data_IF_822259331611
#
_entry.id   IF_822259331611
#
_cell.length_a   1.000
_cell.length_b   1.000
_cell.length_c   1.000
_cell.angle_alpha   90.00
_cell.angle_beta   90.00
_cell.angle_gamma   90.00
#
_symmetry.space_group_name_H-M   'P 1'
#
loop_
_entity.id
_entity.type
_entity.pdbx_description
1 polymer ?
#
# COMPACT_ATOMS: atom_id res chain seq x y z
N UNK A 1 63.70 -69.17 -17.67
CA UNK A 1 63.20 -68.18 -17.78
C UNK A 1 61.90 -67.64 -16.86
N UNK A 2 62.76 -66.82 -16.15
CA UNK A 2 61.42 -66.55 -15.44
C UNK A 2 60.09 -65.67 -16.47
N UNK A 3 58.79 -65.64 -15.53
CA UNK A 3 57.41 -65.51 -16.37
C UNK A 3 57.42 -63.92 -16.03
N UNK A 4 57.08 -62.84 -16.59
CA UNK A 4 56.78 -61.57 -16.12
C UNK A 4 55.54 -61.49 -15.92
N UNK A 5 55.48 -61.01 -14.54
CA UNK A 5 54.03 -60.47 -13.95
C UNK A 5 53.50 -59.79 -14.18
N UNK A 6 51.90 -59.84 -14.49
CA UNK A 6 51.43 -58.17 -15.03
C UNK A 6 50.92 -57.29 -13.40
N UNK A 7 51.64 -56.01 -14.23
CA UNK A 7 51.56 -54.46 -13.47
C UNK A 7 50.26 -54.86 -12.62
N UNK A 8 50.00 -54.03 -11.35
CA UNK A 8 48.95 -53.84 -10.70
C UNK A 8 48.42 -52.07 -10.60
N UNK A 9 47.55 -51.84 -11.46
CA UNK A 9 46.73 -50.77 -11.25
C UNK A 9 46.27 -50.63 -9.87
N UNK A 10 46.16 -48.96 -9.38
CA UNK A 10 45.17 -48.35 -8.79
C UNK A 10 45.21 -47.32 -9.00
N UNK A 11 43.75 -47.02 -8.96
CA UNK A 11 43.03 -45.31 -9.65
C UNK A 11 42.86 -44.42 -8.54
N UNK A 12 43.53 -45.18 -7.00
CA UNK A 12 43.25 -43.91 -5.95
C UNK A 12 41.37 -43.85 -5.65
N UNK A 13 41.47 -43.51 -4.64
CA UNK A 13 40.35 -43.71 -4.08
C UNK A 13 39.20 -42.38 -4.88
N UNK A 14 37.66 -42.78 -4.50
CA UNK A 14 37.17 -42.39 -4.90
C UNK A 14 36.71 -40.92 -4.78
N UNK A 15 35.93 -39.84 -5.24
CA UNK A 15 35.88 -38.41 -5.18
C UNK A 15 34.66 -37.76 -5.11
N UNK A 16 34.36 -36.74 -3.85
CA UNK A 16 33.03 -36.44 -3.96
C UNK A 16 33.68 -34.96 -4.04
N UNK A 17 33.16 -33.68 -5.30
CA UNK A 17 33.68 -32.70 -5.43
C UNK A 17 32.42 -31.77 -5.49
N UNK A 18 32.45 -30.32 -5.81
CA UNK A 18 31.21 -29.33 -6.11
C UNK A 18 31.19 -29.24 -7.95
N UNK A 19 30.47 -28.68 -8.50
CA UNK A 19 30.85 -28.19 -9.63
C UNK A 19 31.73 -27.12 -9.77
N UNK A 20 32.35 -27.39 -10.98
CA UNK A 20 33.44 -25.92 -10.67
C UNK A 20 34.74 -26.59 -10.22
N UNK A 21 34.77 -27.64 -9.04
CA UNK A 21 36.32 -27.13 -8.33
C UNK A 21 37.28 -28.21 -9.57
N UNK A 22 38.78 -27.88 -8.84
CA UNK A 22 39.48 -28.93 -9.74
C UNK A 22 39.71 -30.03 -9.21
N UNK A 23 39.90 -31.23 -9.50
CA UNK A 23 40.02 -32.51 -9.43
C UNK A 23 41.32 -33.21 -9.81
N UNK A 24 41.88 -33.82 -9.08
CA UNK A 24 43.34 -34.36 -9.62
C UNK A 24 42.74 -35.98 -9.95
N UNK A 25 43.12 -36.69 -9.99
CA UNK A 25 42.84 -38.26 -10.12
C UNK A 25 44.16 -39.37 -9.80
N UNK A 26 44.85 -39.78 -9.28
CA UNK A 26 46.16 -40.14 -8.72
C UNK A 26 46.04 -41.52 -8.88
N UNK A 27 47.27 -41.88 -9.67
CA UNK A 27 47.63 -43.57 -10.02
C UNK A 27 48.92 -43.61 -9.46
N UNK A 28 49.66 -43.22 -8.84
CA UNK A 28 50.83 -43.07 -8.14
C UNK A 28 51.27 -44.26 -7.20
N UNK A 29 49.94 -44.91 -6.97
CA UNK A 29 50.17 -46.33 -5.84
C UNK A 29 50.15 -47.23 -7.16
N UNK A 30 50.14 -47.35 -8.24
CA UNK A 30 50.46 -48.54 -9.45
C UNK A 30 52.04 -49.29 -9.30
N UNK A 31 51.41 -50.66 -9.54
CA UNK A 31 53.32 -50.89 -9.03
C UNK A 31 53.22 -51.95 -10.14
N UNK A 32 54.84 -52.38 -10.44
CA UNK A 32 55.09 -53.66 -11.20
C UNK A 32 55.59 -54.89 -10.21
N UNK A 33 55.30 -55.80 -9.74
CA UNK A 33 55.96 -56.63 -8.53
C UNK A 33 57.63 -56.96 -9.25
N UNK A 34 57.53 -57.01 -10.75
CA UNK A 34 58.75 -57.67 -11.32
C UNK A 34 59.79 -57.01 -11.98
N UNK A 35 59.57 -55.66 -12.30
CA UNK A 35 59.55 -54.19 -13.32
C UNK A 35 59.04 -53.60 -12.85
N UNK A 36 58.76 -52.04 -14.01
CA UNK A 36 58.53 -50.98 -13.46
C UNK A 36 57.68 -50.11 -15.23
N UNK A 37 56.75 -49.89 -14.50
CA UNK A 37 55.68 -49.18 -15.31
C UNK A 37 56.13 -48.56 -16.59
N UNK A 38 56.09 -48.17 -17.85
CA UNK A 38 56.39 -47.97 -18.69
C UNK A 38 55.37 -46.59 -19.58
N UNK A 39 54.40 -47.24 -19.31
CA UNK A 39 52.95 -45.66 -19.73
C UNK A 39 51.76 -45.94 -18.51
N UNK A 40 51.24 -44.71 -18.66
CA UNK A 40 49.69 -44.56 -18.04
C UNK A 40 48.66 -44.09 -19.05
N UNK A 41 47.37 -44.14 -19.11
CA UNK A 41 46.84 -43.96 -19.70
C UNK A 41 45.37 -43.84 -19.11
N UNK A 42 44.93 -42.41 -18.62
CA UNK A 42 43.83 -42.44 -18.12
C UNK A 42 42.37 -42.48 -19.33
N UNK A 43 41.39 -42.86 -19.10
CA UNK A 43 40.21 -42.73 -19.74
C UNK A 43 38.72 -42.16 -19.16
N UNK A 44 37.97 -41.47 -19.28
CA UNK A 44 36.50 -41.46 -18.81
C UNK A 44 35.81 -42.41 -19.73
N UNK A 45 34.95 -43.46 -18.58
CA UNK A 45 34.54 -44.27 -19.29
C UNK A 45 32.82 -43.71 -19.07
N UNK A 46 32.50 -42.79 -18.09
CA UNK A 46 30.90 -42.48 -17.98
C UNK A 46 30.59 -41.42 -17.73
N UNK A 47 29.32 -40.82 -17.25
CA UNK A 47 29.10 -39.32 -17.06
C UNK A 47 29.72 -38.45 -18.13
N UNK A 48 29.10 -36.76 -17.77
CA UNK A 48 29.36 -35.82 -18.34
C UNK A 48 30.81 -35.52 -18.79
N UNK A 49 31.03 -35.60 -19.94
CA UNK A 49 32.31 -34.97 -20.46
C UNK A 49 33.75 -34.23 -20.00
N UNK A 50 34.69 -34.54 -19.87
CA UNK A 50 35.52 -33.54 -19.26
C UNK A 50 37.24 -33.84 -20.18
N UNK A 51 37.48 -32.26 -19.95
CA UNK A 51 38.87 -32.10 -20.67
C UNK A 51 39.85 -32.95 -19.54
N UNK A 52 40.02 -34.42 -19.55
CA UNK A 52 41.26 -34.57 -18.87
C UNK A 52 42.31 -33.99 -19.53
N UNK A 53 43.82 -33.11 -18.52
CA UNK A 53 45.33 -32.63 -19.04
C UNK A 53 45.88 -33.60 -17.81
N UNK A 54 46.99 -34.48 -18.82
CA UNK A 54 48.22 -35.39 -18.31
C UNK A 54 47.27 -36.65 -18.27
N UNK A 55 46.25 -36.85 -19.30
CA UNK A 55 46.27 -38.23 -19.19
C UNK A 55 46.60 -38.85 -19.40
N UNK A 56 48.19 -38.94 -19.65
CA UNK A 56 49.41 -40.02 -19.86
C UNK A 56 50.17 -39.71 -18.61
N UNK A 57 50.05 -39.56 -17.68
CA UNK A 57 50.82 -39.04 -16.48
C UNK A 57 50.03 -40.18 -15.62
N UNK A 58 51.16 -40.39 -14.55
CA UNK A 58 50.39 -40.81 -13.34
C UNK A 58 49.09 -40.06 -12.39
N UNK A 59 49.25 -39.13 -12.52
CA UNK A 59 48.05 -37.98 -12.32
C UNK A 59 47.55 -37.34 -13.16
N UNK A 60 46.02 -37.04 -13.02
CA UNK A 60 45.74 -36.91 -14.47
C UNK A 60 44.46 -35.88 -13.83
N UNK A 61 44.00 -34.37 -14.36
CA UNK A 61 43.38 -33.49 -13.25
C UNK A 61 42.23 -33.25 -14.40
N UNK A 62 41.02 -32.17 -13.96
CA UNK A 62 40.07 -31.34 -14.94
C UNK A 62 39.61 -30.66 -13.66
N UNK A 63 38.23 -29.87 -14.68
CA UNK A 63 37.62 -29.31 -13.82
C UNK A 63 36.30 -30.14 -13.69
N UNK A 64 35.74 -29.81 -12.77
CA UNK A 64 34.50 -30.63 -12.47
C UNK A 64 33.16 -30.22 -13.41
N UNK A 65 32.27 -30.90 -14.25
CA UNK A 65 31.61 -29.74 -14.88
C UNK A 65 30.51 -29.41 -13.64
N UNK A 66 29.73 -28.15 -14.41
CA UNK A 66 28.31 -27.39 -13.31
C UNK A 66 27.25 -28.68 -13.72
N UNK A 67 26.53 -28.96 -13.29
CA UNK A 67 25.40 -29.83 -13.11
C UNK A 67 24.40 -29.39 -12.51
N UNK A 68 23.28 -29.67 -13.41
CA UNK A 68 21.98 -29.36 -12.18
C UNK A 68 21.18 -30.36 -11.58
N UNK A 69 22.11 -31.60 -11.63
CA UNK A 69 21.79 -32.48 -10.61
C UNK A 69 22.80 -33.22 -10.32
N UNK A 70 22.96 -34.19 -9.45
CA UNK A 70 24.01 -34.57 -8.68
C UNK A 70 24.50 -35.85 -9.90
N UNK A 71 25.69 -35.81 -10.45
CA UNK A 71 26.22 -36.86 -11.65
C UNK A 71 27.65 -37.23 -11.18
N UNK A 72 27.55 -38.35 -11.61
CA UNK A 72 28.55 -39.28 -11.31
C UNK A 72 29.83 -39.23 -12.75
N UNK A 73 30.52 -39.28 -12.08
CA UNK A 73 31.65 -39.24 -13.42
C UNK A 73 32.55 -40.90 -13.26
N UNK A 74 33.30 -41.40 -14.24
CA UNK A 74 33.96 -42.61 -13.96
C UNK A 74 35.23 -42.43 -14.77
N UNK A 75 36.58 -43.30 -14.43
CA UNK A 75 37.47 -43.02 -15.25
C UNK A 75 37.65 -44.16 -15.15
N UNK A 76 39.38 -44.58 -15.74
CA UNK A 76 39.59 -46.07 -15.96
C UNK A 76 41.39 -45.32 -16.29
N UNK A 77 42.08 -46.16 -15.54
CA UNK A 77 43.86 -45.87 -15.34
C UNK A 77 43.70 -47.50 -15.74
N UNK A 78 44.77 -46.99 -17.20
CA UNK A 78 45.09 -48.28 -17.42
C UNK A 78 46.74 -47.97 -17.54
N UNK A 79 47.99 -49.37 -16.83
CA UNK A 79 49.08 -48.80 -16.61
C UNK A 79 49.52 -50.33 -17.58
N UNK A 80 50.98 -49.78 -18.27
CA UNK A 80 51.51 -50.52 -19.19
C UNK A 80 52.93 -50.76 -18.59
N UNK A 81 53.38 -52.21 -18.32
CA UNK A 81 55.12 -52.57 -17.87
C UNK A 81 55.71 -52.35 -18.82
N UNK A 82 57.49 -52.83 -18.12
CA UNK A 82 58.28 -52.74 -19.41
C UNK A 82 58.23 -53.71 -20.51
N UNK A 83 57.58 -54.63 -20.47
CA UNK A 83 57.42 -55.96 -21.12
C UNK A 83 55.83 -56.26 -22.18
N UNK A 84 55.43 -55.15 -21.86
CA UNK A 84 54.32 -54.77 -22.61
C UNK A 84 52.50 -55.17 -22.09
N UNK A 85 52.41 -55.93 -20.68
CA UNK A 85 51.81 -56.09 -20.59
C UNK A 85 50.73 -55.43 -19.32
N UNK A 86 49.71 -55.26 -19.84
CA UNK A 86 48.61 -54.41 -19.06
C UNK A 86 47.97 -54.84 -18.18
N UNK A 87 47.19 -53.28 -17.31
CA UNK A 87 46.46 -54.08 -16.17
C UNK A 87 45.27 -52.27 -16.13
N UNK A 88 44.18 -52.31 -15.32
CA UNK A 88 43.62 -51.29 -15.46
C UNK A 88 43.05 -51.44 -14.10
N UNK A 89 42.66 -50.06 -13.68
CA UNK A 89 41.65 -49.99 -12.58
C UNK A 89 40.64 -48.67 -12.52
N UNK A 90 39.65 -48.50 -11.94
CA UNK A 90 38.63 -47.25 -11.96
C UNK A 90 37.92 -46.43 -10.67
N UNK A 91 38.20 -45.43 -11.16
CA UNK A 91 37.97 -44.12 -9.83
C UNK A 91 36.87 -43.54 -10.30
N UNK A 92 35.63 -43.31 -9.39
CA UNK A 92 34.49 -42.52 -9.29
C UNK A 92 34.47 -41.19 -8.79
N UNK A 93 34.19 -39.99 -9.31
CA UNK A 93 34.02 -38.60 -9.05
C UNK A 93 32.60 -38.62 -9.31
N UNK A 94 32.14 -37.86 -7.95
CA UNK A 94 31.07 -37.68 -7.59
C UNK A 94 31.12 -35.87 -7.24
N UNK A 95 30.02 -35.39 -8.42
CA UNK A 95 29.66 -34.54 -8.62
C UNK A 95 28.59 -33.46 -8.19
N UNK A 96 28.38 -32.79 -7.25
CA UNK A 96 27.03 -32.29 -6.80
C UNK A 96 26.93 -30.73 -7.24
N UNK A 97 25.63 -30.23 -7.35
CA UNK A 97 25.33 -29.10 -8.08
C UNK A 97 25.77 -27.58 -7.13
N UNK A 98 26.19 -27.31 -7.24
CA UNK A 98 26.37 -26.13 -6.75
C UNK A 98 24.77 -25.16 -6.71
N UNK A 99 24.11 -24.97 -5.73
CA UNK A 99 22.95 -24.45 -5.54
C UNK A 99 23.57 -22.22 -5.59
N UNK A 100 22.78 -22.04 -6.79
CA UNK A 100 22.70 -20.56 -6.14
C UNK A 100 22.22 -20.14 -5.12
N UNK A 101 23.73 -19.19 -4.24
CA UNK A 101 22.78 -18.72 -3.44
C UNK A 101 21.42 -17.77 -3.34
N UNK A 102 20.20 -18.00 -2.91
CA UNK A 102 18.92 -17.56 -2.36
C UNK A 102 19.44 -16.25 -1.68
N UNK A 103 18.82 -14.92 -1.78
CA UNK A 103 18.48 -13.77 -0.57
C UNK A 103 17.73 -14.42 0.19
N UNK A 104 17.85 -13.95 1.74
CA UNK A 104 17.22 -14.18 2.55
C UNK A 104 15.33 -13.38 2.50
N UNK A 105 14.50 -14.08 3.46
CA UNK A 105 13.27 -13.59 3.86
C UNK A 105 12.79 -12.86 5.22
N UNK A 106 13.57 -11.59 4.85
CA UNK A 106 12.80 -10.59 5.90
C UNK A 106 11.51 -10.41 6.12
N UNK A 107 11.25 -10.46 7.37
CA UNK A 107 9.99 -10.27 8.17
C UNK A 107 10.27 -9.29 9.39
N UNK A 108 9.71 -8.14 9.58
CA UNK A 108 9.67 -6.80 10.41
C UNK A 108 8.48 -7.74 11.69
N UNK A 109 7.47 -8.25 11.00
CA UNK A 109 6.18 -8.09 12.01
C UNK A 109 4.62 -7.22 11.28
N UNK A 110 3.86 -7.34 12.37
CA UNK A 110 2.66 -6.23 11.39
C UNK A 110 2.92 -5.36 11.66
N UNK A 111 2.33 -4.23 10.94
CA UNK A 111 2.22 -2.78 11.70
C UNK A 111 1.48 -2.82 12.98
N UNK A 112 1.95 -1.42 13.89
CA UNK A 112 1.11 -1.52 15.23
C UNK A 112 0.72 0.35 15.70
N UNK A 113 -0.12 -0.28 16.58
CA UNK A 113 -0.81 0.87 16.72
C UNK A 113 -0.15 1.42 18.44
N UNK A 114 0.16 1.98 18.80
CA UNK A 114 0.57 2.62 20.56
C UNK A 114 0.02 4.00 20.54
N UNK A 115 0.24 4.12 21.83
CA UNK A 115 0.13 5.78 22.64
C UNK A 115 1.53 6.16 23.18
N UNK A 116 1.59 7.64 22.75
CA UNK A 116 2.89 8.11 23.45
C UNK A 116 3.21 7.66 24.79
N UNK A 117 4.44 8.03 24.90
CA UNK A 117 4.55 7.41 26.44
C UNK A 117 5.33 5.04 26.51
N UNK A 118 4.48 4.77 25.51
CA UNK A 118 3.90 3.31 25.56
C UNK A 118 5.52 2.63 24.80
N UNK A 119 5.80 1.37 26.10
CA UNK A 119 6.76 0.50 25.29
C UNK A 119 6.28 -0.15 23.45
N UNK A 120 6.60 -0.21 22.82
CA UNK A 120 6.77 -0.69 21.69
C UNK A 120 7.59 -2.22 21.60
N UNK A 121 6.83 -3.55 21.16
CA UNK A 121 8.47 -4.11 21.26
C UNK A 121 7.81 -4.89 19.44
N UNK A 122 9.19 -5.06 18.93
CA UNK A 122 8.88 -5.80 16.94
C UNK A 122 9.63 -7.14 17.52
N UNK A 123 9.66 -7.76 16.42
CA UNK A 123 10.01 -8.93 16.40
C UNK A 123 9.75 -9.87 15.26
N UNK A 124 11.60 -9.97 14.33
CA UNK A 124 11.22 -10.20 13.40
C UNK A 124 11.87 -11.94 12.96
N UNK A 125 11.71 -12.51 14.26
CA UNK A 125 12.47 -14.00 14.32
C UNK A 125 11.79 -14.60 13.29
N UNK A 126 10.37 -14.76 12.76
CA UNK A 126 10.04 -14.94 11.27
C UNK A 126 10.83 -15.14 10.17
N UNK A 127 11.59 -14.41 10.10
CA UNK A 127 12.77 -13.96 8.89
C UNK A 127 13.76 -14.96 8.61
N UNK A 128 13.60 -15.92 7.68
CA UNK A 128 14.31 -17.17 7.55
C UNK A 128 15.28 -16.92 6.20
N UNK A 129 16.02 -18.01 5.65
CA UNK A 129 17.01 -18.11 4.84
C UNK A 129 16.60 -20.23 4.72
N UNK A 130 17.00 -20.13 3.19
CA UNK A 130 16.87 -21.73 3.32
C UNK A 130 18.15 -22.44 3.73
N UNK A 131 19.27 -21.62 3.23
CA UNK A 131 20.76 -21.97 3.03
C UNK A 131 21.39 -21.96 4.55
N UNK A 132 20.93 -21.28 5.83
CA UNK A 132 21.20 -20.94 6.85
C UNK A 132 20.55 -19.56 7.96
N UNK A 133 21.18 -20.30 8.60
CA UNK A 133 21.17 -18.89 9.85
C UNK A 133 21.20 -17.23 9.14
N UNK A 134 20.38 -16.38 10.03
CA UNK A 134 20.68 -15.09 9.44
C UNK A 134 20.74 -14.31 10.42
N UNK A 135 21.17 -12.94 10.12
CA UNK A 135 21.46 -11.19 11.20
C UNK A 135 20.42 -10.45 10.83
N UNK A 136 20.56 -9.67 12.12
CA UNK A 136 19.25 -8.66 11.88
C UNK A 136 20.08 -7.40 12.31
N UNK A 137 19.45 -6.07 10.95
CA UNK A 137 19.78 -4.76 11.11
C UNK A 137 18.71 -4.28 11.12
N UNK A 138 18.31 -3.37 12.59
CA UNK A 138 17.06 -2.42 12.93
C UNK A 138 17.67 -1.13 12.69
N UNK A 139 16.18 -0.18 11.73
CA UNK A 139 17.01 1.14 11.84
C UNK A 139 15.60 2.44 11.75
N UNK A 140 15.79 3.10 12.52
CA UNK A 140 14.37 4.05 12.53
C UNK A 140 14.61 4.63 11.10
N UNK A 141 13.71 4.64 10.12
CA UNK A 141 13.78 5.62 9.07
C UNK A 141 12.78 6.98 8.92
N UNK A 142 12.05 7.10 9.46
CA UNK A 142 10.96 8.00 9.16
C UNK A 142 10.51 8.32 11.55
N UNK A 143 9.85 9.51 11.08
CA UNK A 143 9.08 9.84 12.25
C UNK A 143 9.98 10.52 13.05
N UNK A 144 9.66 10.98 14.21
CA UNK A 144 10.24 11.62 15.86
C UNK A 144 11.37 10.43 15.92
N UNK A 145 12.60 10.96 16.58
CA UNK A 145 12.95 10.12 17.03
C UNK A 145 13.31 9.48 18.31
N UNK A 146 13.78 8.30 18.41
CA UNK A 146 13.65 7.70 19.92
C UNK A 146 14.45 7.10 20.23
N UNK A 147 15.32 6.42 21.04
CA UNK A 147 16.25 5.44 21.80
C UNK A 147 15.60 4.15 21.94
N UNK A 148 16.50 3.19 21.41
CA UNK A 148 16.13 1.67 20.93
C UNK A 148 16.73 1.21 22.67
N UNK A 149 16.04 0.40 23.59
CA UNK A 149 15.95 -0.48 24.02
C UNK A 149 16.51 -1.73 24.16
N UNK A 150 17.88 -1.93 24.23
CA UNK A 150 18.88 -3.49 23.55
C UNK A 150 19.67 -2.86 22.22
N UNK A 151 19.92 -3.70 22.16
CA UNK A 151 21.00 -4.26 20.67
C UNK A 151 19.99 -3.68 19.08
N UNK A 152 20.32 -3.06 18.21
CA UNK A 152 19.79 -3.33 17.31
C UNK A 152 19.67 -4.31 15.98
N UNK A 153 20.83 -5.22 16.46
CA UNK A 153 20.71 -6.55 15.88
C UNK A 153 20.41 -7.98 16.05
N UNK A 154 19.94 -7.86 17.17
CA UNK A 154 18.49 -8.68 17.66
C UNK A 154 17.44 -9.23 17.03
N UNK A 155 16.86 -9.91 16.90
CA UNK A 155 15.39 -10.42 16.23
C UNK A 155 14.41 -9.90 17.22
N UNK A 156 14.44 -9.55 17.98
CA UNK A 156 13.23 -8.55 18.89
C UNK A 156 14.30 -7.60 19.25
N UNK A 157 13.44 -6.47 19.09
CA UNK A 157 13.95 -5.10 19.28
C UNK A 157 12.86 -4.14 20.31
N UNK A 158 12.69 -3.04 21.08
CA UNK A 158 11.63 -2.34 22.18
C UNK A 158 12.25 -1.01 21.59
N UNK A 159 11.58 0.10 21.92
CA UNK A 159 11.60 1.38 22.34
C UNK A 159 10.62 1.67 22.86
N UNK A 160 10.30 2.98 23.52
CA UNK A 160 9.33 4.05 24.30
C UNK A 160 8.93 5.00 23.15
N UNK A 161 7.73 5.31 22.52
CA UNK A 161 7.59 5.95 21.91
C UNK A 161 7.35 7.54 22.61
N UNK A 162 8.06 8.36 21.58
CA UNK A 162 8.16 9.70 21.95
C UNK A 162 6.69 10.50 22.35
N UNK A 163 6.83 11.51 23.04
CA UNK A 163 5.93 12.56 23.24
C UNK A 163 6.13 13.64 22.04
N UNK A 164 5.15 13.97 21.41
CA UNK A 164 5.02 15.68 20.50
C UNK A 164 4.00 16.45 21.18
N UNK A 165 2.67 16.40 21.05
CA UNK A 165 1.47 16.70 21.19
C UNK A 165 1.34 16.43 20.20
N UNK A 166 1.01 15.95 19.68
CA UNK A 166 -0.16 15.72 18.16
C UNK A 166 0.56 14.36 17.80
N UNK A 167 -0.44 13.32 17.20
CA UNK A 167 -0.46 12.00 16.15
C UNK A 167 0.57 12.44 15.32
N UNK A 168 1.52 10.90 15.18
CA UNK A 168 2.36 10.56 14.54
C UNK A 168 2.29 9.40 13.61
N UNK A 169 3.57 8.99 12.97
CA UNK A 169 3.67 7.62 12.74
C UNK A 169 5.14 7.35 12.70
N UNK A 170 6.02 6.47 13.36
CA UNK A 170 7.22 5.93 13.07
C UNK A 170 7.40 4.80 11.93
N UNK A 171 8.40 4.71 11.20
CA UNK A 171 8.31 3.83 10.24
C UNK A 171 10.28 3.14 10.57
N UNK A 172 9.67 2.09 10.98
CA UNK A 172 11.36 0.92 11.23
C UNK A 172 12.01 0.26 10.23
N UNK A 173 12.39 0.29 9.45
CA UNK A 173 13.26 -0.61 8.32
C UNK A 173 14.09 -2.09 9.41
N UNK A 174 13.53 -3.34 8.36
CA UNK A 174 14.39 -4.03 9.25
C UNK A 174 15.42 -4.21 7.73
N UNK A 175 16.84 -4.78 7.70
CA UNK A 175 17.15 -5.50 7.13
C UNK A 175 18.27 -6.82 7.45
N UNK A 176 17.64 -8.39 6.53
CA UNK A 176 18.52 -9.04 7.17
C UNK A 176 19.48 -9.83 6.11
N UNK A 177 20.02 -10.56 6.69
CA UNK A 177 21.42 -10.83 5.83
C UNK A 177 21.92 -12.26 6.05
N UNK A 178 22.17 -12.86 4.96
CA UNK A 178 22.51 -14.57 4.94
C UNK A 178 23.62 -14.62 5.65
N UNK A 179 24.46 -16.01 5.76
CA UNK A 179 25.86 -15.77 5.87
C UNK A 179 27.11 -16.07 4.93
N UNK A 180 26.38 -15.82 3.59
CA UNK A 180 27.20 -15.87 2.36
C UNK A 180 27.26 -13.98 1.94
N UNK A 181 26.59 -13.02 2.24
CA UNK A 181 25.83 -11.52 2.58
C UNK A 181 24.90 -11.20 1.81
N UNK A 182 24.06 -12.03 1.13
CA UNK A 182 23.03 -11.22 0.46
C UNK A 182 21.93 -11.01 1.80
N UNK A 183 21.74 -10.35 1.31
CA UNK A 183 20.20 -9.71 2.43
C UNK A 183 19.00 -9.06 1.35
N UNK A 184 18.11 -9.23 2.13
CA UNK A 184 16.47 -8.61 2.24
C UNK A 184 16.05 -8.00 3.02
N UNK A 185 15.01 -6.96 2.75
CA UNK A 185 14.50 -5.78 4.19
C UNK A 185 12.82 -5.67 3.66
N UNK A 186 12.11 -5.31 4.95
CA UNK A 186 11.21 -5.05 5.16
C UNK A 186 11.01 -3.79 5.73
N UNK A 187 9.67 -3.61 6.81
CA UNK A 187 9.24 -2.16 7.35
C UNK A 187 7.92 -2.01 8.13
N UNK A 188 8.17 -1.65 9.11
CA UNK A 188 7.21 -2.10 10.20
C UNK A 188 6.44 -0.39 10.89
N UNK A 189 5.25 0.16 10.68
CA UNK A 189 4.73 1.19 10.80
C UNK A 189 4.25 1.24 11.97
N UNK A 190 4.18 1.99 13.21
CA UNK A 190 3.91 2.37 14.43
C UNK A 190 3.33 3.66 14.16
N UNK A 191 2.26 3.47 14.80
CA UNK A 191 0.91 4.54 14.74
C UNK A 191 0.54 5.01 15.67
N UNK A 192 1.28 6.07 16.61
CA UNK A 192 1.02 6.90 17.72
C UNK A 192 0.28 7.99 17.88
N UNK A 193 -0.43 7.61 18.77
CA UNK A 193 -1.72 8.57 19.56
C UNK A 193 -1.22 9.30 20.78
N UNK A 194 -0.71 10.75 20.33
CA UNK A 194 -0.22 11.34 21.62
C UNK A 194 -1.82 11.84 22.13
N UNK A 195 -2.11 11.47 23.54
CA UNK A 195 -3.18 12.46 24.75
C UNK A 195 -3.07 13.30 24.72
N UNK A 196 -1.88 14.06 24.51
CA UNK A 196 -1.82 15.71 24.38
C UNK A 196 -1.84 16.28 23.05
N UNK A 197 -2.54 15.50 22.15
CA UNK A 197 -2.76 16.25 20.82
C UNK A 197 -3.75 17.21 20.82
N UNK A 198 -3.59 18.29 20.11
CA UNK A 198 -4.12 19.63 20.55
C UNK A 198 -4.41 20.18 19.27
N UNK A 199 -5.55 19.79 18.50
CA UNK A 199 -5.52 19.72 16.94
C UNK A 199 -5.70 21.29 16.71
N UNK A 200 -6.19 21.70 17.26
CA UNK A 200 -7.08 23.35 16.97
C UNK A 200 -5.62 23.99 18.02
N UNK A 201 -5.56 23.79 18.78
CA UNK A 201 -4.53 24.79 19.53
C UNK A 201 -5.30 25.33 20.61
N UNK A 202 -6.03 25.15 21.50
CA UNK A 202 -6.90 25.86 21.81
C UNK A 202 -6.63 25.55 23.35
N UNK A 203 -5.94 24.67 24.19
CA UNK A 203 -5.12 24.09 25.18
C UNK A 203 -6.10 23.28 25.86
N UNK A 204 -7.15 22.33 24.98
CA UNK A 204 -7.79 21.54 25.61
C UNK A 204 -7.64 20.01 24.51
N UNK A 205 -6.80 19.19 24.90
CA UNK A 205 -6.29 17.72 24.47
C UNK A 205 -7.89 16.97 23.77
N UNK A 206 -7.34 16.69 22.15
CA UNK A 206 -8.49 16.24 21.41
C UNK A 206 -9.77 15.50 22.40
N UNK A 207 -9.21 14.58 22.87
CA UNK A 207 -9.57 13.02 23.32
C UNK A 207 -10.56 14.11 24.68
N UNK A 208 -10.61 15.48 24.95
CA UNK A 208 -11.42 15.97 26.25
C UNK A 208 -12.11 17.29 25.68
N UNK A 209 -11.44 17.21 24.36
CA UNK A 209 -12.43 18.59 23.55
C UNK A 209 -13.56 18.40 22.50
N UNK A 210 -15.00 18.60 23.57
CA UNK A 210 -15.89 18.36 22.59
C UNK A 210 -16.16 19.22 21.30
N UNK A 211 -15.08 19.88 20.58
CA UNK A 211 -14.87 20.40 19.65
C UNK A 211 -13.24 20.60 19.06
N UNK A 212 -12.21 19.09 18.68
CA UNK A 212 -11.77 18.68 18.37
C UNK A 212 -10.92 19.24 17.63
N UNK A 213 -11.47 19.88 16.69
CA UNK A 213 -11.01 20.70 15.17
C UNK A 213 -11.12 22.70 15.15
N UNK A 214 -12.24 23.25 16.27
CA UNK A 214 -12.46 24.48 16.08
C UNK A 214 -12.13 25.31 17.82
N UNK A 215 -11.19 26.13 17.45
CA UNK A 215 -10.91 26.93 19.03
C UNK A 215 -11.86 26.89 19.85
N UNK A 216 -12.34 26.12 20.77
CA UNK A 216 -12.87 26.84 21.81
C UNK A 216 -12.78 26.41 23.51
N UNK A 217 -11.80 27.06 23.95
CA UNK A 217 -10.86 26.62 25.64
C UNK A 217 -12.14 26.41 26.24
N UNK A 218 -13.27 27.47 26.49
CA UNK A 218 -14.22 27.46 27.35
C UNK A 218 -14.53 25.91 27.56
N UNK A 219 -15.18 25.45 26.66
CA UNK A 219 -15.55 24.15 26.40
C UNK A 219 -17.41 24.55 26.83
N UNK A 220 -17.91 25.12 26.82
CA UNK A 220 -18.75 25.77 26.38
C UNK A 220 -19.95 25.34 25.45
N UNK A 221 -21.44 24.82 26.54
CA UNK A 221 -21.99 23.93 25.26
C UNK A 221 -22.81 25.66 24.43
N UNK A 222 -22.46 25.69 23.23
CA UNK A 222 -23.45 26.64 22.72
C UNK A 222 -24.87 26.51 22.63
N UNK A 223 -25.49 27.31 23.75
CA UNK A 223 -27.22 26.97 24.12
C UNK A 223 -28.09 27.10 23.09
N UNK A 224 -27.65 26.71 21.47
CA UNK A 224 -28.92 26.93 20.67
C UNK A 224 -29.84 25.36 21.11
N UNK A 225 -29.47 24.40 21.78
CA UNK A 225 -30.17 23.16 21.88
C UNK A 225 -31.36 23.14 23.55
N UNK A 226 -32.07 23.88 23.36
CA UNK A 226 -32.72 24.13 25.08
C UNK A 226 -33.40 23.19 25.44
N UNK A 227 -32.56 22.05 25.99
CA UNK A 227 -32.81 20.99 26.75
C UNK A 227 -32.82 19.43 25.95
N UNK A 228 -31.91 19.19 25.34
CA UNK A 228 -31.53 17.79 24.77
C UNK A 228 -30.92 17.25 24.99
N UNK A 229 -29.43 17.50 25.75
CA UNK A 229 -28.15 17.23 26.66
C UNK A 229 -27.24 17.18 25.15
N UNK A 230 -26.24 17.40 25.57
CA UNK A 230 -25.00 17.37 25.00
C UNK A 230 -24.90 17.82 23.33
N UNK A 231 -24.99 18.77 23.21
CA UNK A 231 -25.63 19.15 21.37
C UNK A 231 -24.70 19.63 21.19
N UNK A 232 -23.12 19.78 21.11
CA UNK A 232 -22.36 20.85 20.96
C UNK A 232 -22.17 21.22 19.10
N UNK A 233 -22.31 22.20 18.73
CA UNK A 233 -22.33 22.51 17.57
C UNK A 233 -20.47 22.73 17.69
N UNK A 234 -19.81 22.70 16.62
CA UNK A 234 -18.35 23.24 16.25
C UNK A 234 -18.72 24.09 16.10
N UNK A 235 -18.93 25.86 16.15
CA UNK A 235 -18.83 26.96 15.59
C UNK A 235 -17.28 27.59 15.57
N UNK A 236 -16.64 28.41 14.23
CA UNK A 236 -16.35 29.45 14.66
C UNK A 236 -16.56 30.58 15.75
N UNK A 237 -15.89 31.35 16.49
CA UNK A 237 -16.04 31.62 17.65
C UNK A 237 -16.58 33.05 16.77
N UNK A 238 -16.55 33.31 15.64
CA UNK A 238 -16.73 34.72 15.17
C UNK A 238 -18.07 34.75 14.13
N UNK A 239 -18.71 33.26 14.25
CA UNK A 239 -19.61 33.51 13.59
C UNK A 239 -20.61 33.73 14.23
N UNK A 240 -21.79 34.22 13.87
CA UNK A 240 -22.97 34.66 14.21
C UNK A 240 -23.82 34.09 13.91
N UNK A 241 -24.38 33.83 15.13
CA UNK A 241 -25.57 32.57 14.81
C UNK A 241 -26.89 33.47 15.41
N UNK A 242 -27.91 33.85 14.39
CA UNK A 242 -29.07 34.51 14.42
C UNK A 242 -29.81 33.76 15.56
N UNK A 243 -30.56 34.21 16.68
CA UNK A 243 -31.32 33.53 17.69
C UNK A 243 -32.49 32.59 17.06
N UNK A 244 -32.67 32.94 15.71
CA UNK A 244 -33.86 31.79 14.66
C UNK A 244 -33.25 30.60 14.22
N UNK A 245 -32.03 30.37 14.24
CA UNK A 245 -31.21 29.08 13.93
C UNK A 245 -31.59 28.08 14.78
N UNK A 246 -32.14 26.97 14.28
CA UNK A 246 -32.18 25.64 14.24
C UNK A 246 -31.09 24.88 14.42
N UNK A 247 -30.37 23.86 14.88
CA UNK A 247 -29.13 23.53 14.98
C UNK A 247 -28.94 21.71 15.43
N UNK A 248 -29.08 20.95 14.53
CA UNK A 248 -28.53 19.67 15.14
C UNK A 248 -27.60 19.74 15.92
N UNK A 249 -27.02 18.21 16.41
CA UNK A 249 -25.89 17.71 17.38
C UNK A 249 -25.00 17.56 15.98
N UNK A 250 -23.46 17.74 16.73
CA UNK A 250 -22.57 17.49 16.00
C UNK A 250 -22.27 18.58 14.58
N UNK A 251 -23.00 19.47 14.28
CA UNK A 251 -22.65 20.26 13.34
C UNK A 251 -21.41 21.45 13.42
N UNK A 252 -21.08 21.55 12.67
CA UNK A 252 -19.64 21.85 12.34
C UNK A 252 -20.01 23.36 11.47
N UNK A 253 -19.32 24.22 11.60
CA UNK A 253 -20.01 25.34 11.04
C UNK A 253 -18.23 26.65 10.91
N UNK A 254 -17.49 26.59 10.11
CA UNK A 254 -16.20 27.16 9.71
C UNK A 254 -16.39 28.65 9.66
N UNK A 255 -15.05 28.98 10.00
CA UNK A 255 -15.00 30.56 9.79
C UNK A 255 -15.19 30.61 9.06
N UNK A 256 -16.19 32.40 9.19
CA UNK A 256 -16.66 32.98 7.93
C UNK A 256 -18.11 32.80 7.35
N UNK A 257 -18.71 31.81 7.56
CA UNK A 257 -19.85 31.67 7.46
C UNK A 257 -21.42 32.48 8.23
N UNK A 258 -21.98 32.44 6.99
CA UNK A 258 -22.89 33.31 7.20
C UNK A 258 -24.23 32.90 7.53
N UNK A 259 -25.26 32.97 8.47
CA UNK A 259 -26.48 32.03 8.75
C UNK A 259 -27.23 33.69 8.43
N UNK A 260 -28.67 33.16 8.07
CA UNK A 260 -29.87 33.92 7.66
C UNK A 260 -30.22 33.72 9.13
N UNK A 261 -31.60 34.28 8.80
CA UNK A 261 -32.55 33.75 9.85
C UNK A 261 -33.78 32.71 9.49
N UNK A 262 -34.27 32.04 10.38
CA UNK A 262 -35.05 30.86 10.57
C UNK A 262 -34.47 29.77 9.76
N UNK A 263 -32.80 29.23 9.71
CA UNK A 263 -32.28 28.69 9.46
C UNK A 263 -32.40 27.63 10.21
N UNK A 264 -32.38 25.74 9.27
CA UNK A 264 -32.65 24.83 10.10
C UNK A 264 -31.38 24.12 9.64
N UNK A 265 -30.85 22.99 10.01
CA UNK A 265 -29.55 22.72 10.21
C UNK A 265 -29.60 21.60 10.94
N UNK A 266 -29.63 20.39 10.37
CA UNK A 266 -29.79 18.83 11.02
C UNK A 266 -28.60 18.06 11.48
N UNK A 267 -28.50 17.21 12.20
CA UNK A 267 -27.22 16.50 12.81
C UNK A 267 -25.94 16.39 11.52
N UNK A 268 -25.15 16.25 12.67
CA UNK A 268 -23.79 16.35 11.85
C UNK A 268 -23.33 16.69 10.40
N UNK A 269 -24.40 17.80 10.01
CA UNK A 269 -23.61 18.69 8.87
C UNK A 269 -22.90 20.00 9.41
N UNK A 270 -21.90 20.07 8.26
CA UNK A 270 -20.41 20.45 7.90
C UNK A 270 -21.09 21.65 7.19
N UNK A 271 -20.60 22.84 7.47
CA UNK A 271 -20.55 23.99 6.60
C UNK A 271 -18.90 24.79 6.53
N UNK A 272 -18.61 24.52 5.11
CA UNK A 272 -16.74 25.20 5.23
C UNK A 272 -16.81 26.28 5.23
N UNK A 273 -15.42 26.62 4.82
CA UNK A 273 -15.46 28.67 4.73
C UNK A 273 -15.82 29.18 4.05
N UNK A 274 -16.74 30.39 4.61
CA UNK A 274 -17.38 31.40 4.06
C UNK A 274 -18.65 31.07 3.47
N UNK A 275 -19.13 29.66 3.49
CA UNK A 275 -20.06 29.23 3.36
C UNK A 275 -21.42 30.68 3.32
N UNK A 276 -22.71 30.80 2.73
CA UNK A 276 -24.13 31.27 3.28
C UNK A 276 -24.90 30.43 2.84
N UNK A 277 -25.68 30.42 4.11
CA UNK A 277 -27.01 30.06 4.07
C UNK A 277 -28.00 31.11 4.36
N UNK A 278 -28.58 31.36 3.31
CA UNK A 278 -29.94 32.45 3.55
C UNK A 278 -30.97 32.26 4.11
N UNK A 279 -32.02 33.31 4.65
CA UNK A 279 -33.22 33.25 5.15
C UNK A 279 -34.30 31.66 4.72
N UNK A 280 -34.53 31.18 6.20
CA UNK A 280 -35.90 29.83 6.02
C UNK A 280 -35.06 28.94 4.89
N UNK A 281 -33.67 28.66 4.69
CA UNK A 281 -33.24 27.48 4.36
C UNK A 281 -33.18 26.59 5.15
N UNK A 282 -33.49 25.38 4.51
CA UNK A 282 -32.96 23.96 5.52
C UNK A 282 -32.05 23.26 4.64
N UNK A 283 -31.04 22.51 5.89
CA UNK A 283 -30.28 21.45 5.19
C UNK A 283 -30.68 20.16 6.36
N UNK A 284 -30.70 19.17 5.59
CA UNK A 284 -30.95 18.05 5.99
C UNK A 284 -29.69 17.33 7.55
N UNK A 285 -29.76 16.20 7.93
CA UNK A 285 -28.64 15.63 8.46
C UNK A 285 -27.52 14.78 7.81
N UNK A 286 -26.34 15.20 8.34
CA UNK A 286 -25.41 14.76 7.65
C UNK A 286 -24.33 15.18 5.72
N UNK A 287 -25.10 17.16 5.56
CA UNK A 287 -25.30 17.68 4.87
C UNK A 287 -23.61 17.90 4.74
N UNK A 288 -22.70 18.29 3.71
CA UNK A 288 -21.79 18.69 3.24
C UNK A 288 -21.88 19.80 2.81
N UNK A 289 -21.48 21.20 3.27
CA UNK A 289 -21.93 22.61 2.06
C UNK A 289 -20.10 22.97 2.18
N UNK A 290 -19.64 22.88 1.07
CA UNK A 290 -18.35 23.42 0.48
C UNK A 290 -17.91 24.93 0.46
N UNK A 291 -16.58 24.82 0.37
CA UNK A 291 -16.18 26.40 0.46
C UNK A 291 -16.67 27.95 -0.26
N UNK A 292 -17.18 29.11 0.46
CA UNK A 292 -17.75 29.63 -0.03
C UNK A 292 -19.52 29.17 -1.19
N UNK A 293 -20.35 28.36 -0.75
CA UNK A 293 -20.92 27.37 -1.35
C UNK A 293 -22.15 28.51 -0.69
N UNK A 294 -23.16 28.21 -1.90
CA UNK A 294 -24.37 29.43 -1.28
C UNK A 294 -25.75 29.02 -1.30
N UNK A 295 -26.66 28.05 -0.13
CA UNK A 295 -27.90 28.19 -0.51
C UNK A 295 -29.12 29.33 -0.40
N UNK A 296 -29.80 29.54 -1.09
CA UNK A 296 -30.75 30.96 -0.82
C UNK A 296 -32.03 30.37 0.02
N UNK A 297 -32.45 31.76 -0.10
CA UNK A 297 -33.86 31.88 0.59
C UNK A 297 -34.74 30.53 0.50
N UNK A 298 -35.08 29.67 1.43
CA UNK A 298 -36.18 28.55 1.32
C UNK A 298 -35.51 27.68 0.74
N UNK A 299 -34.76 27.15 0.33
CA UNK A 299 -34.06 26.27 -0.54
C UNK A 299 -33.74 25.23 0.38
N UNK A 300 -34.26 23.68 0.35
CA UNK A 300 -33.69 22.86 1.22
C UNK A 300 -33.23 21.89 0.42
N UNK A 301 -31.93 21.15 1.34
CA UNK A 301 -31.24 19.98 0.82
C UNK A 301 -31.19 19.11 1.75
N UNK A 302 -31.85 17.53 0.86
CA UNK A 302 -31.86 16.85 2.09
C UNK A 302 -30.41 15.99 2.17
N UNK A 303 -30.56 15.26 3.75
CA UNK A 303 -29.57 14.53 4.43
C UNK A 303 -28.33 13.83 3.10
N UNK A 304 -27.36 13.49 3.69
CA UNK A 304 -26.02 13.45 3.16
C UNK A 304 -26.11 13.87 2.11
N UNK A 305 -26.64 14.66 1.88
CA UNK A 305 -26.20 15.25 0.30
C UNK A 305 -24.69 16.48 0.54
N UNK A 306 -23.94 16.77 -0.77
CA UNK A 306 -22.32 16.97 -0.49
C UNK A 306 -23.18 18.45 -1.44
N UNK A 307 -22.83 19.25 -1.54
CA UNK A 307 -22.34 20.73 -2.63
C UNK A 307 -20.97 20.79 -2.50
N UNK A 308 -20.54 20.91 -3.51
CA UNK A 308 -19.02 21.34 -4.11
C UNK A 308 -18.91 22.93 -3.75
N UNK A 309 -17.91 23.32 -3.75
CA UNK A 309 -17.10 24.46 -3.96
C UNK A 309 -17.73 25.47 -4.47
N UNK A 310 -18.40 26.47 -4.05
CA UNK A 310 -18.72 27.95 -4.81
C UNK A 310 -20.14 27.30 -5.54
N UNK A 311 -20.36 26.03 -5.24
CA UNK A 311 -21.97 26.12 -5.17
C UNK A 311 -23.56 26.40 -5.18
N UNK A 312 -24.38 26.58 -6.00
CA UNK A 312 -25.30 27.89 -5.44
C UNK A 312 -26.83 27.25 -5.50
N UNK A 313 -27.20 26.80 -4.50
CA UNK A 313 -28.89 26.27 -4.53
C UNK A 313 -29.26 27.77 -4.62
N UNK A 314 -30.20 28.13 -5.68
CA UNK A 314 -31.43 29.27 -5.73
C UNK A 314 -32.11 28.86 -4.82
N UNK A 315 -32.93 30.16 -4.62
CA UNK A 315 -34.31 29.86 -3.89
C UNK A 315 -35.38 29.06 -4.42
N UNK A 316 -35.82 28.25 -3.35
CA UNK A 316 -36.90 27.73 -3.31
C UNK A 316 -36.51 26.30 -3.99
N UNK A 317 -35.56 26.15 -4.38
CA UNK A 317 -34.96 24.93 -4.91
C UNK A 317 -34.72 23.00 -3.99
N UNK A 318 -35.44 22.23 -4.47
CA UNK A 318 -35.61 21.26 -3.55
C UNK A 318 -34.43 20.44 -4.07
N UNK A 319 -33.57 19.64 -3.33
CA UNK A 319 -32.94 18.45 -3.28
C UNK A 319 -33.08 17.52 -2.66
N UNK A 320 -33.51 16.33 -3.10
CA UNK A 320 -33.19 15.11 -2.16
C UNK A 320 -32.52 14.33 -1.53
N UNK A 321 -32.33 13.69 -0.89
CA UNK A 321 -31.09 12.89 -0.48
C UNK A 321 -30.11 12.51 -0.86
N UNK A 322 -28.90 12.24 -0.62
CA UNK A 322 -27.67 11.94 -1.11
C UNK A 322 -27.51 12.80 -2.54
N UNK A 323 -27.39 13.64 -2.63
CA UNK A 323 -27.71 14.45 -3.80
C UNK A 323 -26.70 15.32 -3.92
N UNK A 324 -25.18 14.92 -4.87
CA UNK A 324 -23.84 15.71 -4.83
C UNK A 324 -24.28 16.34 -5.96
N UNK A 325 -23.97 17.59 -5.60
CA UNK A 325 -23.49 18.76 -6.68
C UNK A 325 -21.86 19.15 -6.56
N UNK A 326 -21.17 18.94 -7.91
CA UNK A 326 -20.07 19.33 -8.07
C UNK A 326 -19.75 21.22 -7.61
N UNK A 327 -18.54 21.38 -8.13
CA UNK A 327 -17.98 22.93 -7.94
C UNK A 327 -18.73 23.88 -8.66
N UNK A 328 -18.80 24.82 -8.38
CA UNK A 328 -19.54 26.05 -9.56
C UNK A 328 -20.58 25.97 -9.86
N UNK A 329 -21.24 24.98 -9.79
CA UNK A 329 -22.43 24.55 -10.32
C UNK A 329 -23.43 25.09 -9.64
N UNK A 330 -24.31 25.22 -10.44
CA UNK A 330 -25.72 26.17 -9.66
C UNK A 330 -27.04 25.58 -10.35
N UNK A 331 -27.78 25.47 -9.47
CA UNK A 331 -29.07 24.79 -9.70
C UNK A 331 -30.28 26.26 -9.56
N UNK A 332 -31.05 25.95 -10.32
CA UNK A 332 -31.76 27.40 -10.40
C UNK A 332 -33.20 27.06 -9.63
N UNK A 333 -33.82 28.23 -9.29
CA UNK A 333 -35.29 28.71 -8.76
C UNK A 333 -36.05 27.40 -9.01
N UNK A 334 -36.47 27.39 -7.53
CA UNK A 334 -37.38 25.80 -7.46
C UNK A 334 -37.47 24.44 -8.31
N UNK A 335 -36.03 24.21 -9.00
CA UNK A 335 -35.83 22.89 -8.99
C UNK A 335 -36.09 22.19 -8.20
N UNK A 336 -36.46 20.98 -8.78
CA UNK A 336 -36.67 19.83 -7.73
C UNK A 336 -35.77 18.72 -8.62
N UNK A 337 -34.58 18.09 -7.11
CA UNK A 337 -33.98 17.57 -7.85
C UNK A 337 -34.04 16.10 -6.59
N UNK A 338 -34.00 14.90 -7.34
CA UNK A 338 -34.70 13.71 -6.87
C UNK A 338 -33.16 13.33 -6.18
N UNK A 339 -33.23 11.84 -5.31
CA UNK A 339 -32.74 11.59 -4.72
C UNK A 339 -31.36 10.97 -5.17
N UNK A 340 -30.29 10.90 -4.51
CA UNK A 340 -28.84 10.23 -5.52
C UNK A 340 -28.52 11.04 -6.47
N UNK A 341 -29.26 12.13 -7.27
CA UNK A 341 -28.22 11.91 -8.46
C UNK A 341 -26.95 13.08 -8.09
N UNK A 342 -26.04 12.67 -8.92
CA UNK A 342 -25.02 13.13 -8.86
C UNK A 342 -24.71 14.35 -10.33
N UNK A 343 -24.57 15.68 -9.87
CA UNK A 343 -24.43 16.90 -11.08
C UNK A 343 -23.07 17.71 -11.21
N UNK A 344 -22.49 17.44 -12.24
CA UNK A 344 -20.86 17.49 -12.18
C UNK A 344 -20.39 19.03 -11.97
N UNK A 345 -19.29 19.36 -12.24
CA UNK A 345 -18.84 20.26 -12.24
C UNK A 345 -18.87 21.10 -13.07
N UNK A 346 -19.23 22.66 -13.04
CA UNK A 346 -19.05 23.91 -13.73
C UNK A 346 -20.78 23.63 -14.38
N UNK A 347 -21.77 22.82 -14.10
CA UNK A 347 -22.70 22.79 -14.48
C UNK A 347 -24.00 23.98 -14.21
N UNK A 348 -24.94 23.94 -15.22
CA UNK A 348 -25.84 25.21 -14.44
C UNK A 348 -27.26 24.07 -15.19
N UNK A 349 -28.23 24.16 -14.06
CA UNK A 349 -29.26 23.83 -13.89
C UNK A 349 -30.86 24.94 -13.73
N UNK A 350 -31.25 25.30 -14.62
CA UNK A 350 -32.27 26.28 -15.12
C UNK A 350 -32.91 26.55 -13.80
N UNK A 351 -34.18 27.10 -13.43
CA UNK A 351 -35.32 27.67 -13.13
C UNK A 351 -36.22 26.11 -13.39
N UNK A 352 -37.55 25.83 -12.62
CA UNK A 352 -38.11 24.32 -12.90
C UNK A 352 -37.77 23.30 -12.94
N UNK A 353 -36.57 23.11 -13.59
CA UNK A 353 -35.79 22.03 -13.61
C UNK A 353 -36.17 20.89 -12.57
N UNK A 354 -36.70 19.87 -13.15
CA UNK A 354 -36.96 18.28 -12.08
C UNK A 354 -35.81 17.41 -13.07
N UNK A 355 -34.89 16.74 -12.21
CA UNK A 355 -34.56 15.62 -12.14
C UNK A 355 -34.96 14.62 -11.51
N UNK A 356 -35.73 13.51 -12.17
CA UNK A 356 -35.89 12.34 -11.10
C UNK A 356 -34.52 11.39 -10.29
N UNK A 357 -34.95 10.40 -9.90
CA UNK A 357 -34.21 10.08 -8.83
C UNK A 357 -32.78 9.18 -9.86
N UNK A 358 -31.98 8.97 -9.24
CA UNK A 358 -30.40 8.51 -9.63
C UNK A 358 -29.78 9.02 -11.30
N UNK A 359 -30.32 10.58 -11.27
CA UNK A 359 -29.74 11.02 -12.65
C UNK A 359 -28.35 11.24 -12.31
N UNK A 360 -27.35 10.97 -13.52
CA UNK A 360 -26.25 11.51 -13.55
C UNK A 360 -26.25 12.72 -14.37
N UNK A 361 -25.40 13.85 -14.16
CA UNK A 361 -25.34 14.99 -15.26
C UNK A 361 -23.76 15.22 -15.05
N UNK A 362 -22.85 15.23 -16.54
CA UNK A 362 -21.77 14.82 -16.78
C UNK A 362 -21.59 16.71 -15.93
N UNK A 363 -19.67 16.92 -16.13
CA UNK A 363 -19.46 18.90 -15.82
C UNK A 363 -19.84 19.25 -17.16
N UNK A 364 -19.98 20.74 -17.04
CA UNK A 364 -20.20 21.51 -17.77
C UNK A 364 -21.14 21.60 -18.64
N UNK A 365 -22.52 20.86 -18.06
CA UNK A 365 -24.05 21.14 -18.77
C UNK A 365 -24.60 21.61 -18.44
N UNK A 366 -25.62 22.28 -19.41
CA UNK A 366 -26.52 22.93 -18.88
C UNK A 366 -28.13 22.46 -19.15
N UNK A 367 -28.77 22.18 -18.14
CA UNK A 367 -30.37 22.04 -18.69
C UNK A 367 -31.44 23.44 -18.41
N UNK A 368 -31.50 23.73 -19.40
CA UNK A 368 -32.37 25.02 -19.52
C UNK A 368 -33.89 25.02 -18.55
N UNK A 369 -34.65 25.69 -18.40
CA UNK A 369 -35.47 25.84 -17.40
C UNK A 369 -36.67 25.02 -18.03
N UNK A 370 -37.81 24.68 -17.30
CA UNK A 370 -38.40 23.86 -17.06
C UNK A 370 -38.13 22.26 -17.76
N UNK A 371 -37.39 21.78 -18.00
CA UNK A 371 -36.38 20.56 -18.50
C UNK A 371 -36.85 19.63 -17.32
N UNK A 372 -37.32 18.49 -18.02
CA UNK A 372 -37.32 17.37 -17.18
C UNK A 372 -36.78 15.79 -17.88
N UNK A 373 -36.11 15.36 -16.49
CA UNK A 373 -35.03 14.01 -17.12
C UNK A 373 -35.82 13.10 -15.79
N UNK A 374 -36.32 12.10 -16.63
CA UNK A 374 -36.24 10.79 -15.43
C UNK A 374 -35.52 10.48 -14.96
N UNK A 375 -35.81 9.25 -14.08
CA UNK A 375 -34.59 8.44 -13.07
C UNK A 375 -33.99 7.97 -13.91
N UNK A 376 -32.69 7.42 -13.20
CA UNK A 376 -31.45 6.52 -13.79
C UNK A 376 -31.03 7.40 -15.76
N UNK A 377 -31.52 8.56 -15.78
CA UNK A 377 -31.21 8.88 -16.72
C UNK A 377 -29.32 9.49 -16.93
N UNK A 378 -28.89 9.17 -17.56
CA UNK A 378 -27.20 9.60 -17.73
C UNK A 378 -26.86 10.17 -19.12
N UNK A 379 -26.48 12.00 -17.98
CA UNK A 379 -26.50 12.93 -19.08
C UNK A 379 -25.21 13.68 -19.13
N UNK A 380 -24.26 13.22 -20.39
CA UNK A 380 -22.55 13.03 -20.66
C UNK A 380 -22.24 14.92 -20.34
N UNK A 381 -21.22 14.86 -20.09
CA UNK A 381 -20.34 16.11 -20.56
C UNK A 381 -20.55 17.19 -21.39
N UNK A 382 -20.64 18.20 -21.21
CA UNK A 382 -20.88 19.11 -22.02
C UNK A 382 -22.33 19.57 -22.61
N UNK A 383 -23.01 18.78 -21.93
CA UNK A 383 -24.56 18.44 -22.62
C UNK A 383 -25.59 19.97 -22.49
N UNK A 384 -26.29 19.98 -23.33
CA UNK A 384 -27.29 21.30 -23.34
C UNK A 384 -28.72 20.21 -23.86
N UNK A 385 -29.47 20.64 -22.39
CA UNK A 385 -30.82 19.85 -22.33
C UNK A 385 -31.43 21.68 -22.59
N UNK A 386 -32.21 21.81 -23.54
CA UNK A 386 -33.36 22.66 -23.98
C UNK A 386 -34.55 23.12 -23.39
N UNK A 387 -34.98 23.78 -22.57
CA UNK A 387 -36.33 24.44 -22.36
C UNK A 387 -37.48 23.43 -22.41
N UNK A 388 -37.98 23.14 -21.69
CA UNK A 388 -39.30 22.35 -21.76
C UNK A 388 -38.45 21.02 -22.30
N UNK A 389 -37.72 20.18 -22.23
CA UNK A 389 -37.06 19.00 -23.12
C UNK A 389 -37.60 18.00 -21.83
N UNK A 390 -38.29 17.04 -22.49
CA UNK A 390 -38.42 16.02 -21.81
C UNK A 390 -37.73 14.67 -21.87
N UNK A 391 -36.58 14.05 -20.92
CA UNK A 391 -35.49 13.30 -21.27
C UNK A 391 -35.99 11.97 -20.69
N UNK A 392 -36.44 10.91 -20.97
CA UNK A 392 -36.87 9.81 -20.52
C UNK A 392 -36.02 9.00 -19.58
N UNK A 393 -36.50 8.00 -18.54
CA UNK A 393 -35.73 7.28 -17.68
C UNK A 393 -35.16 6.64 -18.58
N UNK A 394 -33.74 5.91 -17.89
CA UNK A 394 -32.86 5.26 -18.05
C UNK A 394 -32.22 5.83 -19.64
N UNK A 395 -32.23 6.91 -19.98
CA UNK A 395 -31.87 7.62 -21.18
C UNK A 395 -30.44 7.90 -20.92
N UNK A 396 -29.56 7.78 -22.22
CA UNK A 396 -28.29 7.92 -22.03
C UNK A 396 -28.28 9.27 -23.31
N UNK A 397 -27.49 10.27 -22.78
CA UNK A 397 -26.88 10.80 -23.57
C UNK A 397 -25.65 11.55 -23.65
N UNK A 398 -24.66 10.94 -25.03
CA UNK A 398 -23.82 11.60 -25.06
C UNK A 398 -22.67 12.62 -24.71
N UNK A 399 -21.50 12.87 -24.09
CA UNK A 399 -20.84 14.12 -24.21
C UNK A 399 -20.95 15.31 -25.80
N UNK A 400 -21.30 16.92 -25.36
CA UNK A 400 -21.62 17.89 -26.29
C UNK A 400 -22.83 17.62 -26.89
N UNK A 401 -24.10 16.66 -26.51
CA UNK A 401 -25.35 16.05 -27.08
C UNK A 401 -25.53 17.88 -26.94
N UNK A 402 -26.42 18.34 -27.90
CA UNK A 402 -27.81 19.20 -27.55
C UNK A 402 -29.22 18.44 -27.71
N UNK A 403 -29.95 18.28 -27.01
CA UNK A 403 -31.20 17.79 -26.75
C UNK A 403 -32.01 18.90 -26.89
N UNK A 404 -32.48 18.26 -27.84
CA UNK A 404 -33.96 19.80 -28.49
C UNK A 404 -35.69 19.41 -28.43
#
# INVERSE_FOLDING_TARGET
MQKNQRPQADAGADQSVDGGAPVTIDGLASSDPDGTLSAYAWVQSAGPTVVLQEADQAQARFTAPTVASAANLEFRLTVTDNDGERASDSVSVAVTPTQPNTPPVAIAGPDQSAVAGATVSLDASASHDAEGPVTYAWQQTSGPSFAWQGATDAATVSFTTPTTGADYAVIIGLTVTDTQGLSASDAVVVQVQDPNSDADGDGVPDDRDNCPSVPNPGQEQTGYNLGRGLGDACVDPNVKIPASVDLGTGVTIAKGVKLGDQVTIGDNTRLEQGATIKDGATLGADVSVGEKATVKDGASVGDGSTLGRKATIKAGARLGAQVSVGEKTSIGEDALIGDRCAIGDDSTLKQQVVLGMDVIVGRNTQIKAAAQVGDRASIGEAVTIRAGVVVPADAVIPDGTVVK
#
